data_IF_888598269956
#
_entry.id   IF_888598269956
#
_cell.length_a   1.000
_cell.length_b   1.000
_cell.length_c   1.000
_cell.angle_alpha   90.00
_cell.angle_beta   90.00
_cell.angle_gamma   90.00
#
_symmetry.space_group_name_H-M   'P 1'
#
loop_
_entity.id
_entity.type
_entity.pdbx_description
1 polymer ?
#
# COMPACT_ATOMS: atom_id res chain seq x y z
N UNK A 1 19.56 39.50 -23.80
CA UNK A 1 20.37 38.77 -23.01
C UNK A 1 19.87 37.52 -23.60
N UNK A 2 20.89 36.35 -23.82
CA UNK A 2 20.70 35.36 -24.37
C UNK A 2 20.92 33.77 -23.34
N UNK A 3 19.67 33.96 -22.46
CA UNK A 3 19.50 33.17 -21.44
C UNK A 3 20.09 31.50 -21.83
N UNK A 4 21.74 31.69 -20.45
CA UNK A 4 22.47 30.54 -20.86
C UNK A 4 21.76 29.23 -20.66
N UNK A 5 21.33 28.17 -21.03
CA UNK A 5 20.59 27.02 -20.57
C UNK A 5 21.92 25.66 -20.31
N UNK A 6 21.57 24.97 -19.34
CA UNK A 6 22.17 23.87 -19.83
C UNK A 6 21.41 23.01 -19.98
N UNK A 7 21.49 21.28 -20.44
CA UNK A 7 20.47 20.34 -20.41
C UNK A 7 21.34 19.03 -19.52
N UNK A 8 20.33 18.37 -18.68
CA UNK A 8 21.09 18.03 -17.46
C UNK A 8 20.15 16.73 -17.73
N UNK A 9 20.59 15.29 -17.32
CA UNK A 9 19.91 14.13 -16.58
C UNK A 9 18.98 13.30 -18.10
N UNK A 10 19.86 13.51 -18.90
CA UNK A 10 18.88 13.17 -20.38
C UNK A 10 18.79 11.18 -20.20
N UNK A 11 17.35 10.82 -20.17
CA UNK A 11 17.19 9.49 -20.87
C UNK A 11 15.97 9.76 -21.81
N UNK A 12 16.23 7.86 -22.54
CA UNK A 12 15.30 7.47 -23.61
C UNK A 12 14.11 7.99 -23.06
N UNK A 13 12.76 8.20 -23.50
CA UNK A 13 11.61 8.07 -23.03
C UNK A 13 10.99 6.80 -23.71
N UNK A 14 11.30 6.30 -24.57
CA UNK A 14 11.30 4.85 -25.33
C UNK A 14 12.02 3.95 -25.78
N UNK A 15 11.92 2.65 -25.71
CA UNK A 15 12.91 1.77 -26.51
C UNK A 15 13.24 2.22 -27.68
N UNK A 16 12.60 2.80 -28.40
CA UNK A 16 13.16 3.01 -30.01
C UNK A 16 13.79 4.14 -30.12
N UNK A 17 14.36 4.57 -28.97
CA UNK A 17 15.32 6.08 -28.95
C UNK A 17 14.81 7.07 -29.92
N UNK A 18 13.39 7.10 -30.25
CA UNK A 18 12.68 8.26 -30.91
C UNK A 18 13.26 9.67 -30.17
N UNK A 19 13.04 9.66 -28.49
CA UNK A 19 12.31 10.79 -27.91
C UNK A 19 13.50 10.71 -26.33
N UNK A 20 14.27 11.74 -26.26
CA UNK A 20 15.14 12.01 -25.11
C UNK A 20 14.26 12.87 -23.81
N UNK A 21 13.88 12.41 -23.15
CA UNK A 21 13.35 13.71 -22.14
C UNK A 21 14.68 14.12 -21.42
N UNK A 22 14.91 15.57 -20.94
CA UNK A 22 16.00 15.94 -20.48
C UNK A 22 15.52 16.84 -19.78
N UNK A 23 16.50 17.64 -18.61
CA UNK A 23 15.81 19.12 -17.69
C UNK A 23 16.56 19.85 -18.55
N UNK A 24 16.13 21.09 -19.08
CA UNK A 24 16.92 22.15 -19.50
C UNK A 24 17.07 23.17 -17.75
N UNK A 25 18.13 23.65 -17.70
CA UNK A 25 18.23 24.69 -16.21
C UNK A 25 19.07 25.82 -17.07
N UNK A 26 18.09 26.82 -16.81
CA UNK A 26 18.02 28.25 -17.04
C UNK A 26 18.89 29.00 -15.97
N UNK A 27 20.31 29.24 -16.10
CA UNK A 27 21.21 30.13 -15.28
C UNK A 27 21.02 31.18 -14.70
N UNK A 28 20.65 32.43 -15.54
CA UNK A 28 19.53 33.43 -15.37
C UNK A 28 18.86 33.68 -13.90
N UNK A 29 17.82 32.74 -14.29
CA UNK A 29 16.68 32.54 -13.24
C UNK A 29 16.11 31.16 -12.01
N UNK A 30 17.64 30.37 -12.67
CA UNK A 30 17.68 29.06 -11.75
C UNK A 30 16.39 27.95 -11.79
N UNK A 31 15.72 28.42 -12.77
CA UNK A 31 14.53 27.60 -13.37
C UNK A 31 14.61 26.06 -13.62
N UNK A 32 14.24 25.20 -13.85
CA UNK A 32 14.41 23.82 -14.42
C UNK A 32 12.90 23.56 -15.11
N UNK A 33 13.40 23.01 -16.16
CA UNK A 33 11.87 22.49 -16.88
C UNK A 33 12.25 21.37 -17.76
N UNK A 34 11.35 20.59 -17.63
CA UNK A 34 11.54 18.85 -18.65
C UNK A 34 11.00 19.20 -19.95
N UNK A 35 11.53 18.64 -20.91
CA UNK A 35 11.54 18.69 -21.91
C UNK A 35 11.31 17.54 -22.63
N UNK A 36 11.00 17.30 -23.77
CA UNK A 36 10.93 16.26 -24.70
C UNK A 36 11.86 16.42 -25.78
N UNK A 37 13.07 15.77 -26.46
CA UNK A 37 14.42 16.40 -27.02
C UNK A 37 14.06 14.94 -28.24
N UNK A 38 13.17 15.49 -29.72
CA UNK A 38 12.65 14.61 -30.34
C UNK A 38 14.08 14.29 -31.35
N UNK A 39 14.52 13.05 -31.04
CA UNK A 39 15.75 12.41 -32.59
C UNK A 39 15.36 11.74 -33.94
N UNK A 40 15.16 13.63 -34.76
CA UNK A 40 14.71 13.12 -35.97
C UNK A 40 16.11 13.87 -37.33
N UNK A 41 16.86 13.98 -36.45
CA UNK A 41 18.09 14.12 -37.19
C UNK A 41 18.02 16.01 -37.26
N UNK A 42 16.84 16.63 -37.18
CA UNK A 42 16.99 17.83 -37.27
C UNK A 42 17.02 19.07 -36.03
N UNK A 43 16.78 18.49 -34.95
CA UNK A 43 16.46 18.62 -34.10
C UNK A 43 17.84 19.30 -33.13
N UNK A 44 17.92 20.58 -33.45
CA UNK A 44 19.41 21.23 -32.61
C UNK A 44 19.66 21.27 -31.37
N UNK A 45 18.87 20.85 -30.37
CA UNK A 45 18.97 20.43 -29.05
C UNK A 45 19.33 19.14 -28.80
N UNK A 46 18.77 18.17 -29.71
CA UNK A 46 19.21 16.96 -29.88
C UNK A 46 20.60 16.84 -30.30
N UNK A 47 21.02 17.80 -30.94
CA UNK A 47 22.27 17.83 -31.43
C UNK A 47 23.42 18.11 -30.37
N UNK A 48 23.15 19.29 -29.52
CA UNK A 48 23.72 19.81 -28.41
C UNK A 48 23.48 18.81 -27.19
N UNK A 49 22.54 18.43 -27.29
CA UNK A 49 22.84 17.03 -25.90
C UNK A 49 23.11 16.18 -26.32
N UNK A 50 23.93 15.12 -27.52
CA UNK A 50 24.61 14.25 -27.80
C UNK A 50 26.01 15.03 -27.71
N UNK A 51 26.72 16.30 -28.64
CA UNK A 51 27.88 16.67 -27.92
C UNK A 51 28.18 16.57 -26.57
N UNK A 52 27.40 16.59 -26.15
CA UNK A 52 27.40 16.65 -24.11
C UNK A 52 27.38 15.41 -23.63
N UNK A 53 26.54 14.63 -24.07
CA UNK A 53 26.17 12.94 -23.37
C UNK A 53 26.47 12.28 -24.71
N UNK A 54 27.00 11.02 -24.19
CA UNK A 54 27.35 9.95 -24.96
C UNK A 54 25.69 9.00 -25.21
N UNK A 55 25.67 8.46 -26.51
CA UNK A 55 24.55 7.43 -26.45
C UNK A 55 24.43 6.18 -25.31
N UNK A 56 25.54 6.09 -24.65
CA UNK A 56 25.90 4.97 -23.67
C UNK A 56 25.47 5.97 -22.53
N UNK A 57 25.96 6.71 -22.03
CA UNK A 57 25.75 7.59 -21.00
C UNK A 57 23.87 8.01 -20.94
N UNK A 58 23.41 7.78 -21.57
CA UNK A 58 21.94 8.26 -21.72
C UNK A 58 21.17 6.94 -22.04
N UNK A 59 21.68 5.75 -22.25
CA UNK A 59 21.43 4.38 -22.04
C UNK A 59 21.23 4.05 -20.55
N UNK A 60 22.59 4.60 -19.63
CA UNK A 60 22.98 4.35 -18.25
C UNK A 60 21.75 4.95 -17.39
N UNK A 61 21.59 6.19 -17.91
CA UNK A 61 20.58 7.36 -17.03
C UNK A 61 19.16 6.35 -17.05
N UNK A 62 18.79 5.86 -18.20
CA UNK A 62 17.34 5.63 -18.87
C UNK A 62 17.37 3.84 -17.69
N UNK A 63 18.25 3.03 -17.83
CA UNK A 63 18.40 2.22 -17.06
C UNK A 63 18.01 2.36 -15.38
N UNK A 64 19.26 2.84 -15.14
CA UNK A 64 18.97 3.71 -13.56
C UNK A 64 17.46 4.14 -13.20
N UNK A 65 16.85 4.64 -13.90
CA UNK A 65 15.59 5.38 -13.62
C UNK A 65 14.53 4.14 -13.93
N UNK A 66 14.77 3.36 -14.86
CA UNK A 66 13.99 2.45 -14.75
C UNK A 66 13.98 1.32 -13.73
N UNK A 67 15.56 1.30 -12.93
CA UNK A 67 15.83 0.38 -11.52
C UNK A 67 14.90 0.88 -10.60
N UNK A 68 15.49 2.48 -10.41
CA UNK A 68 14.82 3.08 -9.35
C UNK A 68 13.42 3.03 -9.47
N UNK A 69 12.68 2.96 -10.09
CA UNK A 69 11.43 3.30 -10.50
C UNK A 69 10.19 1.55 -10.08
N UNK A 70 11.42 0.65 -10.36
CA UNK A 70 10.90 -0.59 -9.84
C UNK A 70 10.76 -0.67 -8.62
N UNK A 71 12.02 -0.12 -7.83
CA UNK A 71 12.63 -0.05 -6.54
C UNK A 71 11.42 0.17 -5.82
N UNK A 72 10.88 1.90 -5.91
CA UNK A 72 9.78 2.01 -5.45
C UNK A 72 8.65 1.29 -5.96
N UNK A 73 8.13 0.69 -6.40
CA UNK A 73 6.90 0.06 -6.77
C UNK A 73 6.65 -1.09 -6.14
N UNK A 74 8.20 -1.75 -6.03
CA UNK A 74 8.63 -2.91 -4.84
C UNK A 74 8.01 -2.39 -3.66
N UNK A 75 8.98 -1.62 -3.24
CA UNK A 75 8.07 -0.92 -1.54
C UNK A 75 6.95 -0.64 -1.27
N UNK A 76 6.07 0.08 -2.36
CA UNK A 76 5.05 0.65 -2.36
C UNK A 76 4.06 -0.81 -1.93
N UNK A 77 4.02 -1.67 -2.85
CA UNK A 77 3.89 -3.13 -2.49
C UNK A 77 3.78 -3.26 -1.63
N UNK A 78 5.45 -3.38 -0.92
CA UNK A 78 5.44 -3.69 0.54
C UNK A 78 4.86 -3.11 1.65
N UNK A 79 5.01 -2.11 1.66
CA UNK A 79 4.01 -1.02 2.55
C UNK A 79 2.60 -1.25 2.79
N UNK A 80 1.86 -1.65 1.52
CA UNK A 80 0.46 -1.77 0.85
C UNK A 80 0.19 -3.46 1.76
N UNK A 81 1.04 -4.02 1.55
CA UNK A 81 0.52 -5.49 2.18
C UNK A 81 1.23 -5.59 4.02
N UNK A 82 1.87 -4.62 4.28
CA UNK A 82 2.16 -4.49 5.95
C UNK A 82 0.73 -3.72 6.37
N UNK A 83 0.67 -3.04 5.60
CA UNK A 83 -0.64 -1.87 6.43
C UNK A 83 -2.21 -2.85 6.12
N UNK A 84 -2.09 -3.28 5.15
CA UNK A 84 -3.26 -4.49 4.93
C UNK A 84 -3.43 -5.45 6.34
N UNK A 85 -2.01 -5.71 6.18
CA UNK A 85 -2.28 -7.11 7.37
C UNK A 85 -2.36 -6.64 8.95
N UNK A 86 -1.40 -5.14 9.06
CA UNK A 86 -2.10 -4.30 10.08
C UNK A 86 -3.63 -4.19 10.71
N UNK A 87 -4.08 -3.20 9.68
CA UNK A 87 -5.91 -3.06 9.20
C UNK A 87 -6.40 -4.92 9.64
N UNK A 88 -6.48 -5.48 9.31
CA UNK A 88 -6.97 -7.30 9.48
C UNK A 88 -7.12 -7.54 11.10
N UNK A 89 -5.84 -7.79 11.37
CA UNK A 89 -5.14 -7.69 12.95
C UNK A 89 -6.07 -6.69 13.84
N UNK A 90 -5.68 -5.32 13.64
CA UNK A 90 -6.48 -4.73 14.17
C UNK A 90 -8.64 -4.72 14.23
N UNK A 91 -8.69 -5.22 13.48
CA UNK A 91 -10.27 -5.72 12.71
C UNK A 91 -10.47 -6.73 13.78
N UNK A 92 -9.61 -7.58 13.67
CA UNK A 92 -10.23 -8.86 14.53
C UNK A 92 -10.20 -8.95 16.12
N UNK A 93 -8.85 -7.69 16.22
CA UNK A 93 -8.75 -6.95 17.72
C UNK A 93 -10.31 -6.96 18.26
N UNK A 94 -10.68 -5.72 17.71
CA UNK A 94 -11.85 -4.86 18.11
C UNK A 94 -12.83 -6.03 17.75
N UNK A 95 -13.14 -6.92 17.09
CA UNK A 95 -14.20 -7.79 17.14
C UNK A 95 -14.21 -9.05 18.28
N UNK A 96 -13.01 -8.98 18.92
CA UNK A 96 -13.09 -9.89 19.98
C UNK A 96 -13.17 -9.17 21.16
N UNK A 97 -12.81 -7.50 21.48
CA UNK A 97 -13.32 -7.16 22.36
C UNK A 97 -14.90 -6.86 22.48
N UNK A 98 -15.71 -6.96 21.31
CA UNK A 98 -17.06 -6.63 21.07
C UNK A 98 -17.93 -7.80 21.48
N UNK A 99 -16.98 -9.22 20.89
CA UNK A 99 -17.91 -10.32 21.63
C UNK A 99 -17.55 -9.91 23.20
N UNK A 100 -16.59 -9.57 23.87
CA UNK A 100 -16.67 -9.87 25.37
C UNK A 100 -17.21 -8.57 25.99
N UNK A 101 -17.72 -7.42 25.21
CA UNK A 101 -18.75 -6.30 25.69
C UNK A 101 -20.29 -6.97 26.10
N UNK A 102 -20.48 -8.08 25.15
CA UNK A 102 -22.05 -8.90 25.42
C UNK A 102 -21.99 -9.30 26.33
N UNK A 103 -22.69 -8.43 27.45
CA UNK A 103 -23.09 -8.95 28.73
C UNK A 103 -23.37 -10.60 29.27
N UNK A 104 -24.02 -11.38 28.23
CA UNK A 104 -24.08 -12.58 28.17
C UNK A 104 -22.67 -13.88 28.41
N UNK A 105 -22.27 -12.78 27.35
CA UNK A 105 -21.12 -13.36 27.02
C UNK A 105 -20.05 -13.32 28.51
N UNK A 106 -19.95 -11.99 28.60
CA UNK A 106 -19.26 -11.79 30.16
C UNK A 106 -19.46 -12.26 31.55
N UNK A 107 -20.83 -12.56 31.93
CA UNK A 107 -21.17 -13.14 32.84
C UNK A 107 -21.09 -14.96 32.36
N UNK A 108 -21.01 -15.46 31.07
CA UNK A 108 -21.04 -16.57 31.29
C UNK A 108 -19.97 -17.62 31.51
N UNK A 109 -19.80 -18.98 32.74
CA UNK A 109 -18.90 -19.42 32.86
C UNK A 109 -18.31 -20.46 32.29
N UNK A 110 -18.76 -20.70 30.81
CA UNK A 110 -18.64 -21.45 29.77
C UNK A 110 -16.18 -20.89 29.33
N UNK A 111 -16.00 -21.23 29.87
CA UNK A 111 -14.11 -21.05 29.97
C UNK A 111 -13.83 -21.42 28.30
N UNK A 112 -14.38 -22.63 27.87
CA UNK A 112 -14.21 -23.10 26.52
C UNK A 112 -14.43 -22.24 25.43
N UNK A 113 -15.63 -21.78 25.09
CA UNK A 113 -15.89 -21.23 24.17
C UNK A 113 -15.22 -19.36 24.56
N UNK A 114 -15.27 -19.25 25.61
CA UNK A 114 -14.50 -17.76 25.98
C UNK A 114 -12.98 -17.85 25.43
N UNK A 115 -12.44 -19.72 25.66
CA UNK A 115 -10.93 -19.36 25.03
C UNK A 115 -10.65 -19.48 23.30
N UNK A 116 -12.02 -20.08 22.41
CA UNK A 116 -12.04 -20.35 21.34
C UNK A 116 -12.39 -18.80 21.00
N UNK A 117 -13.26 -17.99 21.46
CA UNK A 117 -13.52 -16.78 21.08
C UNK A 117 -11.87 -16.04 21.28
N UNK A 118 -11.23 -16.18 22.17
CA UNK A 118 -9.85 -15.33 22.37
C UNK A 118 -8.24 -15.79 21.30
N UNK A 119 -8.33 -17.10 21.06
CA UNK A 119 -7.82 -17.69 20.19
C UNK A 119 -8.15 -17.73 19.08
N UNK A 120 -9.24 -17.43 18.23
CA UNK A 120 -9.68 -17.09 17.22
C UNK A 120 -8.85 -16.42 15.98
N UNK A 121 -8.68 -16.82 15.03
CA UNK A 121 -7.63 -16.56 13.97
C UNK A 121 -8.25 -15.60 13.30
N UNK A 122 -9.95 -15.40 12.70
CA UNK A 122 -10.32 -14.69 11.94
C UNK A 122 -11.74 -14.55 12.45
N UNK A 123 -12.22 -13.04 12.25
CA UNK A 123 -13.45 -12.38 12.02
C UNK A 123 -15.13 -13.54 12.06
N UNK A 124 -14.92 -14.41 11.22
CA UNK A 124 -15.43 -15.47 11.07
C UNK A 124 -15.20 -16.44 12.57
N UNK A 125 -14.32 -17.14 12.84
CA UNK A 125 -14.27 -17.89 14.47
C UNK A 125 -15.20 -16.97 15.49
N UNK A 126 -14.55 -15.70 15.41
CA UNK A 126 -14.74 -14.85 16.45
C UNK A 126 -16.41 -14.96 16.37
N UNK A 127 -17.33 -14.37 15.80
CA UNK A 127 -18.90 -14.95 15.52
C UNK A 127 -19.08 -15.80 15.92
N UNK A 128 -18.52 -17.34 14.85
CA UNK A 128 -18.71 -18.40 15.07
C UNK A 128 -19.13 -18.83 16.17
N UNK A 129 -18.40 -18.92 17.51
CA UNK A 129 -17.89 -18.77 18.46
C UNK A 129 -18.83 -17.96 20.12
N UNK A 130 -18.88 -16.92 19.39
CA UNK A 130 -19.78 -16.25 19.89
C UNK A 130 -21.15 -15.99 20.24
N UNK A 131 -22.10 -16.81 18.66
CA UNK A 131 -23.25 -16.81 17.99
C UNK A 131 -23.38 -18.04 19.04
N UNK A 132 -22.37 -19.42 19.14
CA UNK A 132 -22.32 -20.42 19.83
C UNK A 132 -22.84 -20.23 21.53
N UNK A 133 -21.80 -19.27 21.69
CA UNK A 133 -21.63 -19.12 23.53
C UNK A 133 -23.44 -18.26 23.67
N UNK A 134 -24.09 -17.68 23.25
CA UNK A 134 -25.15 -16.80 23.42
C UNK A 134 -26.55 -17.42 23.35
N UNK A 135 -25.91 -18.90 22.17
CA UNK A 135 -27.42 -19.73 22.21
C UNK A 135 -27.62 -20.61 23.28
N UNK A 136 -26.11 -21.15 23.87
CA UNK A 136 -25.86 -21.83 25.06
C UNK A 136 -26.50 -21.18 26.18
N UNK A 137 -26.09 -19.43 26.26
CA UNK A 137 -26.40 -19.10 27.63
C UNK A 137 -27.91 -18.60 27.86
N UNK A 138 -28.49 -18.84 26.64
CA UNK A 138 -30.23 -18.29 26.43
C UNK A 138 -31.07 -19.28 26.36
N UNK A 139 -30.41 -20.51 26.53
CA UNK A 139 -30.98 -22.14 26.61
C UNK A 139 -31.10 -22.35 28.20
N UNK A 140 -29.93 -21.82 28.38
CA UNK A 140 -29.77 -22.34 29.96
C UNK A 140 -30.23 -21.19 30.38
N UNK A 141 -30.86 -19.94 30.58
CA UNK A 141 -31.60 -19.19 30.94
C UNK A 141 -33.15 -19.08 30.92
N UNK A 142 -33.11 -19.71 29.96
CA UNK A 142 -34.87 -20.49 29.50
C UNK A 142 -35.27 -21.55 30.52
N UNK A 143 -34.38 -22.45 30.65
CA UNK A 143 -34.40 -23.53 31.23
C UNK A 143 -34.47 -22.91 33.13
N UNK A 144 -33.90 -22.31 33.39
CA UNK A 144 -33.91 -21.69 34.56
C UNK A 144 -35.49 -21.28 35.05
N UNK A 145 -35.85 -20.30 34.00
CA UNK A 145 -37.10 -19.46 34.20
C UNK A 145 -38.42 -20.37 34.45
N UNK A 146 -38.33 -21.61 33.27
CA UNK A 146 -39.26 -22.46 33.79
C UNK A 146 -39.38 -23.84 34.61
N UNK A 147 -38.20 -23.61 35.57
CA UNK A 147 -37.60 -24.01 37.04
C UNK A 147 -38.28 -23.35 38.42
N UNK A 148 -38.14 -22.35 38.43
CA UNK A 148 -38.65 -21.41 38.83
C UNK A 148 -40.15 -20.93 38.75
N UNK A 149 -40.79 -21.18 37.93
CA UNK A 149 -42.41 -20.93 37.70
C UNK A 149 -43.13 -22.43 37.78
N UNK A 150 -42.42 -23.35 38.32
CA UNK A 150 -42.88 -24.29 38.69
C UNK A 150 -43.11 -25.04 40.07
N UNK A 151 -42.85 -23.78 41.04
CA UNK A 151 -42.78 -24.33 42.32
C UNK A 151 -44.02 -22.78 42.81
#
# INVERSE_FOLDING_TARGET
>A
MTSTRTIENPYWANKEKQHVIAEFVYSDTGKRATASIMNDGTNRDFDELIKKYSVEQIDANTKKRFDDRNQHIKHNIERQKVDKTRAQQEQLFSAKLDAFEIDLIKSSKNRELKSKIRKAKNIMEVTAYTVILLQQEEANTAIMQETVSAE
#
